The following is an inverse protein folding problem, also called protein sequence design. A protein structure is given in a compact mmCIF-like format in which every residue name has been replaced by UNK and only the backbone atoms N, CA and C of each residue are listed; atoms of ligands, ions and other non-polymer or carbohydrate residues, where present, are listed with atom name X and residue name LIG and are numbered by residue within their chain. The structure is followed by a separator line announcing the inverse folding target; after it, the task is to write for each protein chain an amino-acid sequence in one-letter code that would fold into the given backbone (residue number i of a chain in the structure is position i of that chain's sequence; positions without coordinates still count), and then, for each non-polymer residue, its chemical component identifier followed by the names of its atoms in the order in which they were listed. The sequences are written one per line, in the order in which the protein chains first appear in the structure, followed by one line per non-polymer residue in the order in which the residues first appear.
data_IF_657882620444
#
_entry.id   IF_657882620444
#
_cell.length_a   1.000
_cell.length_b   1.000
_cell.length_c   1.000
_cell.angle_alpha   90.00
_cell.angle_beta   90.00
_cell.angle_gamma   90.00
#
_symmetry.space_group_name_H-M   'P 1'
#
loop_
_entity.id
_entity.type
_entity.pdbx_description
1 polymer ?
#
# COMPACT_ATOMS: atom_id res chain seq x y z
N UNK A 1 19.66 -12.65 6.75
CA UNK A 1 18.40 -11.72 6.18
C UNK A 1 17.74 -13.90 6.00
N UNK A 2 16.71 -13.74 6.44
CA UNK A 2 15.94 -15.10 6.34
C UNK A 2 15.05 -15.08 4.78
N UNK A 3 14.80 -16.27 3.79
CA UNK A 3 14.23 -16.28 2.51
C UNK A 3 12.76 -15.17 2.95
N UNK A 4 12.25 -14.96 3.93
CA UNK A 4 11.13 -14.80 4.62
C UNK A 4 11.14 -13.15 4.57
N UNK A 5 12.13 -13.02 5.17
CA UNK A 5 12.33 -11.46 5.76
C UNK A 5 12.26 -10.58 4.21
N UNK A 6 13.37 -11.17 2.85
CA UNK A 6 13.47 -10.74 2.15
C UNK A 6 12.26 -10.74 0.90
N UNK A 7 11.25 -11.96 1.45
CA UNK A 7 9.65 -11.81 0.79
C UNK A 7 8.66 -10.89 1.07
N UNK A 8 8.72 -10.85 2.48
CA UNK A 8 8.27 -9.51 2.70
C UNK A 8 8.43 -8.22 2.61
N UNK A 9 9.55 -7.98 2.90
CA UNK A 9 10.40 -6.42 2.63
C UNK A 9 10.48 -6.16 1.55
N UNK A 10 10.25 -7.09 0.07
CA UNK A 10 10.08 -7.32 -1.30
C UNK A 10 8.40 -6.68 -1.43
N UNK A 11 7.61 -7.80 -1.13
CA UNK A 11 6.06 -7.11 -1.05
C UNK A 11 5.77 -5.86 -0.41
N UNK A 12 6.56 -5.79 0.88
CA UNK A 12 5.82 -4.14 1.08
C UNK A 12 6.66 -2.83 0.36
N UNK A 13 7.85 -2.96 0.17
CA UNK A 13 8.20 -2.22 -1.13
C UNK A 13 7.61 -2.21 -2.34
N UNK A 14 7.24 -3.44 -3.15
CA UNK A 14 6.47 -2.95 -4.22
C UNK A 14 4.97 -2.40 -4.22
N UNK A 15 4.11 -3.09 -3.30
CA UNK A 15 3.15 -2.65 -3.00
C UNK A 15 3.12 -0.86 -2.51
N UNK A 16 4.13 -1.21 -1.67
CA UNK A 16 4.13 0.62 -0.94
C UNK A 16 4.44 1.44 -2.51
N UNK A 17 5.41 1.22 -3.43
CA UNK A 17 5.80 1.52 -4.49
C UNK A 17 4.64 2.08 -5.77
N UNK A 18 3.51 0.70 -5.79
CA UNK A 18 2.49 0.78 -6.47
C UNK A 18 1.19 2.11 -5.46
N UNK A 19 1.33 2.02 -4.53
CA UNK A 19 0.54 2.76 -3.89
C UNK A 19 1.15 4.23 -4.05
N UNK A 20 1.93 4.54 -3.88
CA UNK A 20 3.04 5.83 -3.96
C UNK A 20 2.38 6.62 -5.19
N UNK A 21 2.83 6.35 -6.16
CA UNK A 21 3.32 6.31 -7.22
C UNK A 21 1.70 6.29 -8.15
N UNK A 22 0.91 5.25 -8.13
CA UNK A 22 -0.73 5.14 -8.31
C UNK A 22 -1.54 4.69 -7.45
N UNK A 23 -1.65 5.26 -6.52
CA UNK A 23 -2.92 5.12 -5.61
C UNK A 23 -4.26 5.08 -6.40
N UNK A 24 -4.51 5.75 -7.51
CA UNK A 24 -5.79 5.35 -8.13
C UNK A 24 -6.19 3.83 -8.13
N UNK A 25 -5.43 2.74 -8.46
CA UNK A 25 -5.52 1.78 -8.39
C UNK A 25 -6.10 0.81 -7.31
N UNK A 26 -5.64 1.31 -5.85
CA UNK A 26 -5.85 0.54 -5.16
C UNK A 26 -6.86 1.10 -4.29
N UNK A 27 -7.10 2.70 -4.38
CA UNK A 27 -8.55 3.05 -4.30
C UNK A 27 -9.66 2.66 -5.08
N UNK A 28 -9.41 2.77 -6.60
CA UNK A 28 -10.20 2.28 -7.14
C UNK A 28 -11.17 1.10 -6.91
N UNK A 29 -10.31 -0.17 -6.70
CA UNK A 29 -10.22 -1.23 -6.52
C UNK A 29 -10.88 -1.56 -5.07
N UNK A 30 -10.52 -0.49 -3.92
CA UNK A 30 -11.26 -0.51 -2.44
C UNK A 30 -12.75 0.26 -2.95
N UNK A 31 -13.10 0.99 -3.94
CA UNK A 31 -14.30 1.89 -4.01
C UNK A 31 -15.59 0.77 -4.78
N UNK A 32 -14.58 -0.30 -5.37
CA UNK A 32 -15.42 -1.54 -6.38
C UNK A 32 -15.73 -2.77 -5.20
N UNK A 33 -15.14 -2.58 -4.16
CA UNK A 33 -14.92 -3.78 -3.35
C UNK A 33 -16.07 -3.40 -2.29
N UNK A 34 -16.00 -2.36 -1.70
CA UNK A 34 -16.86 -1.69 -0.92
C UNK A 34 -18.28 -1.28 -1.49
N UNK A 35 -18.41 -1.17 -2.65
CA UNK A 35 -20.35 -1.19 -3.50
C UNK A 35 -20.95 -2.80 -3.50
N UNK A 36 -19.59 -3.75 -3.44
CA UNK A 36 -20.09 -4.87 -4.29
C UNK A 36 -20.33 -5.47 -2.86
N UNK A 37 -19.33 -5.14 -1.66
CA UNK A 37 -19.57 -5.71 -0.02
C UNK A 37 -20.91 -5.16 0.65
N UNK A 38 -21.01 -3.93 0.56
CA UNK A 38 -21.36 -3.32 1.35
C UNK A 38 -22.64 -2.72 0.75
N UNK A 39 -22.76 -2.40 -0.30
CA UNK A 39 -23.62 -1.39 -1.18
C UNK A 39 -23.18 -0.11 -1.17
N UNK A 40 -22.60 0.52 -0.26
CA UNK A 40 -22.15 2.04 -0.47
C UNK A 40 -21.30 2.51 -1.35
N UNK A 41 -21.65 3.53 -1.80
CA UNK A 41 -20.94 4.26 -3.21
C UNK A 41 -19.96 5.41 -1.93
N UNK A 42 -18.85 5.04 -2.21
CA UNK A 42 -17.93 5.77 -1.75
C UNK A 42 -17.57 6.60 -2.35
N UNK A 43 -17.00 8.03 -2.44
CA UNK A 43 -16.40 8.86 -3.09
C UNK A 43 -15.14 9.25 -2.82
N UNK A 44 -14.03 9.10 -3.24
CA UNK A 44 -12.59 9.45 -3.14
C UNK A 44 -12.51 11.17 -3.00
N UNK A 45 -12.27 11.76 -2.34
CA UNK A 45 -11.43 12.62 -2.35
C UNK A 45 -10.08 12.92 -2.66
N UNK A 46 -9.68 14.57 -2.95
CA UNK A 46 -8.25 14.87 -2.83
C UNK A 46 -7.24 14.02 -1.86
N UNK A 47 -8.10 14.26 -0.95
CA UNK A 47 -7.26 13.69 0.78
C UNK A 47 -7.50 11.95 0.72
N UNK A 48 -8.02 12.07 -0.05
CA UNK A 48 -7.77 10.05 0.07
C UNK A 48 -6.88 9.53 -0.80
N UNK A 49 -6.78 10.00 -1.51
CA UNK A 49 -5.50 9.61 -2.86
C UNK A 49 -4.25 10.10 -1.96
N UNK A 50 -4.25 11.06 -1.20
CA UNK A 50 -3.05 11.68 -1.33
C UNK A 50 -2.54 11.00 0.65
N UNK A 51 -3.74 10.33 1.26
CA UNK A 51 -3.51 9.45 2.28
C UNK A 51 -2.91 8.04 1.82
N UNK A 52 -3.50 7.97 0.75
CA UNK A 52 -2.98 6.52 0.17
C UNK A 52 -1.98 6.41 -0.24
N UNK A 53 -0.86 7.68 -1.08
CA UNK A 53 0.38 8.08 -1.54
C UNK A 53 1.07 7.74 0.02
N UNK A 54 0.62 8.40 1.05
CA UNK A 54 1.30 8.46 2.50
C UNK A 54 1.60 7.47 3.37
N UNK A 55 0.54 6.47 3.14
CA UNK A 55 0.37 5.00 3.29
C UNK A 55 1.38 3.98 2.14
N UNK A 56 1.52 4.06 0.71
CA UNK A 56 2.09 3.90 0.11
C UNK A 56 3.39 4.02 0.76
N UNK A 57 3.88 5.51 0.78
CA UNK A 57 5.25 5.48 1.56
C UNK A 57 6.17 4.99 2.24
N UNK A 58 5.19 5.36 3.57
CA UNK A 58 5.35 4.61 4.68
C UNK A 58 6.08 2.78 4.52
N UNK A 59 4.74 2.04 3.69
CA UNK A 59 5.57 0.94 3.70
C UNK A 59 6.63 0.51 2.72
N UNK A 60 6.91 1.96 2.07
CA UNK A 60 8.42 1.46 1.26
C UNK A 60 9.45 1.32 2.29
N UNK A 61 8.85 2.46 2.93
CA UNK A 61 10.40 2.46 4.00
C UNK A 61 9.73 1.49 4.77
N UNK A 62 9.04 1.02 5.47
CA UNK A 62 9.39 -0.25 6.38
C UNK A 62 9.70 -1.56 5.50
N UNK A 63 9.64 -1.45 4.13
CA UNK A 63 9.68 -2.75 3.19
C UNK A 63 11.35 -2.75 3.04
N UNK A 64 12.07 -1.32 2.68
CA UNK A 64 13.56 -1.17 2.81
C UNK A 64 14.01 -0.85 4.45
N UNK A 65 13.80 -1.09 5.40
CA UNK A 65 14.29 -1.37 6.66
C UNK A 65 14.02 -2.55 6.89
N UNK A 66 13.25 -3.09 6.67
CA UNK A 66 13.14 -4.71 6.48
C UNK A 66 14.28 -5.54 5.60
N UNK A 67 14.67 -4.66 4.33
CA UNK A 67 15.49 -5.33 4.15
C UNK A 67 17.33 -4.82 4.04
N UNK A 68 17.16 -4.11 4.49
CA UNK A 68 18.77 -4.05 5.22
C UNK A 68 18.87 -4.27 6.68
N UNK A 69 18.01 -5.14 7.08
CA UNK A 69 18.07 -5.84 8.21
C UNK A 69 17.61 -5.10 9.93
N UNK A 70 16.91 -4.21 9.38
CA UNK A 70 16.93 -3.18 10.75
C UNK A 70 15.44 -4.04 11.41
N UNK A 71 14.74 -4.63 11.20
CA UNK A 71 13.68 -5.54 11.76
C UNK A 71 14.05 -6.97 11.99
N UNK A 72 14.76 -7.41 13.15
CA UNK A 72 15.11 -8.77 13.54
C UNK A 72 14.06 -9.37 14.25
#
# INVERSE_FOLDING_TARGET
MEIQQLIVGFILTVFGGLNAIRPEILVNFNIWTQKIIMGAQYIPSRHTFMAARIFGAILIVLGLFNLVGGIR
#
